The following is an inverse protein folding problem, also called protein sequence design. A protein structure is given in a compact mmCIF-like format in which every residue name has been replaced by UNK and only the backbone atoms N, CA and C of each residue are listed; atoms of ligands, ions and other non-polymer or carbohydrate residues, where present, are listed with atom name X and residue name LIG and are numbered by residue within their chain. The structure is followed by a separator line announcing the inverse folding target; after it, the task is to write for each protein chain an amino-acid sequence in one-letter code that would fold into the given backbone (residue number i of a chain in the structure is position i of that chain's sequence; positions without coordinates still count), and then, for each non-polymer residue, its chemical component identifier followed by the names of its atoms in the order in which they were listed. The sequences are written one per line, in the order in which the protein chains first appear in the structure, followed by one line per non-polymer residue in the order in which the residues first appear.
data_IF_596834644736
#
_entry.id   IF_596834644736
#
_cell.length_a   1.000
_cell.length_b   1.000
_cell.length_c   1.000
_cell.angle_alpha   90.00
_cell.angle_beta   90.00
_cell.angle_gamma   90.00
#
_symmetry.space_group_name_H-M   'P 1'
#
loop_
_entity.id
_entity.type
_entity.pdbx_description
1 polymer ?
#
# COMPACT_ATOMS: atom_id res chain seq x y z
N UNK A 1 3.94 -15.16 12.56
CA UNK A 1 4.01 -14.94 11.20
C UNK A 1 3.74 -15.88 10.75
N UNK A 2 2.71 -16.33 10.11
CA UNK A 2 2.97 -17.58 9.27
C UNK A 2 3.96 -18.03 7.64
N UNK A 3 4.69 -18.59 7.92
CA UNK A 3 5.45 -19.07 7.07
C UNK A 3 4.87 -19.48 5.07
N UNK A 4 5.35 -18.93 4.14
CA UNK A 4 4.77 -18.65 3.08
C UNK A 4 4.51 -20.41 2.57
N UNK A 5 5.56 -21.23 3.43
CA UNK A 5 5.32 -22.63 3.19
C UNK A 5 4.42 -23.47 4.14
N UNK A 6 3.69 -23.10 4.94
CA UNK A 6 2.80 -23.21 5.87
C UNK A 6 1.28 -22.85 5.26
N UNK A 7 1.27 -21.40 4.67
CA UNK A 7 0.39 -20.83 3.67
C UNK A 7 -0.02 -22.02 2.57
N UNK A 8 1.17 -22.33 2.12
CA UNK A 8 1.35 -23.31 0.81
C UNK A 8 0.47 -24.90 1.23
N UNK A 9 0.96 -25.35 2.26
CA UNK A 9 0.80 -26.06 3.17
C UNK A 9 -0.49 -26.86 3.25
N UNK A 10 -1.52 -25.96 3.67
CA UNK A 10 -2.39 -25.55 3.98
C UNK A 10 -3.74 -24.96 2.83
N UNK A 11 -3.38 -24.72 1.79
CA UNK A 11 -4.02 -24.50 1.01
C UNK A 11 -4.31 -25.81 0.00
N UNK A 12 -2.80 -26.68 0.16
CA UNK A 12 -3.13 -27.94 -0.56
C UNK A 12 -4.24 -28.90 0.11
N UNK A 13 -4.29 -28.94 1.50
CA UNK A 13 -5.57 -29.58 2.15
C UNK A 13 -7.00 -28.63 2.36
N UNK A 14 -6.67 -27.90 1.46
CA UNK A 14 -8.20 -26.63 1.35
C UNK A 14 -8.74 -26.11 2.55
N UNK A 15 -7.22 -25.90 3.49
CA UNK A 15 -7.38 -24.48 4.45
C UNK A 15 -6.74 -23.96 4.74
N UNK A 16 -7.91 -22.65 4.68
CA UNK A 16 -7.08 -21.54 4.77
C UNK A 16 -6.67 -20.60 6.54
N UNK A 17 -5.25 -20.60 6.27
CA UNK A 17 -5.03 -20.15 7.55
C UNK A 17 -5.56 -18.84 8.22
N UNK A 18 -5.55 -18.91 9.36
CA UNK A 18 -6.23 -17.64 9.99
C UNK A 18 -4.67 -16.54 10.34
N UNK A 19 -4.66 -15.59 10.03
CA UNK A 19 -3.36 -14.53 10.92
C UNK A 19 -3.74 -13.58 11.72
N UNK A 20 -3.75 -13.43 13.12
CA UNK A 20 -4.79 -12.54 14.30
C UNK A 20 -3.21 -11.36 14.35
N UNK A 21 -4.10 -10.42 14.42
CA UNK A 21 -2.89 -8.96 14.50
C UNK A 21 -3.55 -8.66 15.76
N UNK A 22 -2.64 -8.09 16.52
CA UNK A 22 -2.86 -6.78 17.85
C UNK A 22 -3.34 -5.53 16.80
N UNK A 23 -4.14 -4.82 16.98
CA UNK A 23 -4.96 -3.96 16.38
C UNK A 23 -3.75 -2.94 16.28
N UNK A 24 -3.33 -2.24 17.65
CA UNK A 24 -2.41 -1.27 17.44
C UNK A 24 -0.93 -1.16 17.36
N UNK A 25 0.25 -2.40 17.80
CA UNK A 25 0.92 -2.35 17.65
C UNK A 25 1.68 -2.89 16.15
N UNK A 26 0.72 -4.18 15.47
CA UNK A 26 1.18 -4.84 14.45
C UNK A 26 0.47 -3.34 13.07
N UNK A 27 -0.09 -2.64 13.40
CA UNK A 27 -0.60 -1.98 12.09
C UNK A 27 0.35 -0.89 11.67
N UNK A 28 0.99 -1.16 10.54
CA UNK A 28 1.92 -0.50 10.00
C UNK A 28 1.35 0.81 9.14
N UNK A 29 1.93 1.50 9.10
CA UNK A 29 1.65 3.34 8.59
C UNK A 29 2.44 3.86 7.76
N UNK A 30 1.96 4.27 6.32
CA UNK A 30 2.68 4.65 5.39
C UNK A 30 2.18 6.34 5.43
N UNK A 31 2.64 7.60 5.92
CA UNK A 31 2.05 8.64 5.88
C UNK A 31 2.40 9.53 4.94
N UNK A 32 2.43 10.74 3.94
CA UNK A 32 2.91 11.55 3.21
C UNK A 32 2.42 13.00 3.98
N UNK A 33 2.92 13.43 4.62
CA UNK A 33 3.05 14.78 5.24
C UNK A 33 3.49 16.55 4.55
N UNK A 34 2.54 17.30 4.94
CA UNK A 34 3.26 18.70 4.09
C UNK A 34 4.43 18.83 4.72
N UNK A 35 5.22 19.88 3.90
CA UNK A 35 6.99 19.99 4.17
C UNK A 35 6.64 21.12 5.85
N UNK A 36 5.95 22.05 5.84
CA UNK A 36 5.71 23.13 6.80
C UNK A 36 4.77 22.72 7.85
N UNK A 37 3.61 22.18 8.29
CA UNK A 37 3.10 21.77 9.36
C UNK A 37 3.12 20.42 9.62
N UNK A 38 3.72 19.52 8.73
CA UNK A 38 3.57 17.79 9.08
C UNK A 38 2.41 16.98 9.14
N UNK A 39 1.30 17.88 8.58
CA UNK A 39 -0.42 17.26 8.53
C UNK A 39 -0.35 16.12 7.81
N UNK A 40 -0.58 14.89 8.01
CA UNK A 40 -0.46 14.10 7.02
C UNK A 40 -1.98 14.37 6.11
N UNK A 41 -1.10 14.43 5.10
CA UNK A 41 -1.96 14.36 3.40
C UNK A 41 -3.03 13.16 2.69
N UNK A 42 -1.61 12.00 3.69
CA UNK A 42 -2.35 10.93 2.40
C UNK A 42 -1.81 9.79 3.42
N UNK A 43 -2.52 8.66 3.44
CA UNK A 43 -1.83 7.18 4.83
C UNK A 43 -2.58 6.13 3.89
N UNK A 44 -1.41 5.08 3.70
CA UNK A 44 -1.63 3.61 3.70
C UNK A 44 -1.26 3.33 4.71
N UNK A 45 -2.48 2.56 5.16
CA UNK A 45 -2.11 1.13 6.78
C UNK A 45 -2.51 0.05 6.71
N UNK A 46 -2.48 -0.80 7.47
CA UNK A 46 -2.57 -2.13 7.11
C UNK A 46 -1.81 -2.81 7.78
N UNK A 47 -2.33 -4.15 8.11
CA UNK A 47 -1.44 -5.10 9.36
C UNK A 47 -0.29 -5.92 8.33
N UNK A 48 -0.72 -6.58 7.15
CA UNK A 48 0.12 -7.38 6.42
C UNK A 48 0.96 -6.78 4.99
N UNK A 49 1.10 -5.14 5.28
CA UNK A 49 1.41 -4.82 4.27
C UNK A 49 2.80 -4.89 3.66
N UNK A 50 3.04 -5.12 2.77
CA UNK A 50 3.89 -6.15 2.00
C UNK A 50 4.15 -5.03 0.76
N UNK A 51 5.63 -4.68 1.00
CA UNK A 51 6.03 -3.87 -0.54
C UNK A 51 7.83 -4.63 -1.09
N UNK A 52 7.34 -5.20 -2.17
CA UNK A 52 8.18 -6.16 -3.14
C UNK A 52 8.93 -5.39 -4.06
N UNK A 53 10.24 -5.45 -4.02
CA UNK A 53 10.89 -4.78 -5.29
C UNK A 53 11.56 -6.01 -5.92
N UNK A 54 11.32 -5.57 -7.34
CA UNK A 54 12.30 -6.34 -8.29
C UNK A 54 13.38 -5.77 -8.38
N UNK A 55 14.10 -6.61 -7.54
CA UNK A 55 15.86 -6.34 -7.51
C UNK A 55 16.16 -6.37 -9.04
N UNK A 56 16.13 -7.40 -9.96
CA UNK A 56 17.03 -7.57 -10.74
C UNK A 56 16.34 -6.32 -12.26
N UNK A 57 15.74 -6.15 -11.93
CA UNK A 57 15.05 -4.58 -12.46
C UNK A 57 15.70 -3.17 -11.71
N UNK A 58 15.96 -3.03 -10.45
CA UNK A 58 16.29 -2.05 -10.28
C UNK A 58 17.72 -1.90 -9.78
N UNK A 59 18.53 -1.73 -10.89
CA UNK A 59 20.36 -1.63 -10.57
C UNK A 59 20.82 -0.57 -10.15
N UNK A 60 20.18 0.97 -10.62
CA UNK A 60 20.96 2.02 -10.77
C UNK A 60 19.73 2.67 -10.19
N UNK A 61 20.24 4.48 -10.30
CA UNK A 61 20.05 5.23 -10.25
C UNK A 61 18.35 5.89 -10.95
N UNK A 62 18.96 5.63 -12.13
CA UNK A 62 17.98 5.89 -13.63
C UNK A 62 16.60 4.80 -13.18
N UNK A 63 16.88 3.28 -13.09
CA UNK A 63 15.86 2.45 -12.77
C UNK A 63 15.05 2.90 -11.40
N UNK A 64 14.96 3.34 -10.09
CA UNK A 64 14.64 3.81 -9.22
C UNK A 64 14.13 4.85 -9.66
N UNK A 65 14.39 6.20 -10.29
CA UNK A 65 13.45 6.88 -10.71
C UNK A 65 12.44 6.77 -11.41
N UNK A 66 12.79 5.80 -12.65
CA UNK A 66 11.81 5.36 -13.30
C UNK A 66 10.49 5.19 -12.59
N UNK A 67 10.85 3.98 -11.93
CA UNK A 67 10.09 3.37 -10.49
C UNK A 67 9.42 4.45 -9.88
N UNK A 68 10.00 5.83 -9.24
CA UNK A 68 9.22 6.44 -8.96
C UNK A 68 8.00 7.31 -9.73
N UNK A 69 8.66 7.84 -11.03
CA UNK A 69 7.78 8.11 -11.45
C UNK A 69 6.58 7.66 -11.93
N UNK A 70 6.88 6.02 -12.32
CA UNK A 70 5.20 5.14 -12.28
C UNK A 70 4.63 5.16 -10.97
N UNK A 71 5.23 5.20 -9.64
CA UNK A 71 4.03 5.33 -8.98
C UNK A 71 3.54 6.78 -8.36
N UNK A 72 4.37 7.52 -8.58
CA UNK A 72 3.69 8.85 -8.61
C UNK A 72 2.38 8.86 -9.54
N UNK A 73 2.75 8.59 -11.05
CA UNK A 73 1.58 8.42 -11.74
C UNK A 73 0.51 7.63 -11.58
N UNK A 74 0.35 6.15 -10.71
CA UNK A 74 -0.37 5.33 -10.63
C UNK A 74 -1.14 5.81 -9.51
N UNK A 75 -0.34 6.82 -8.18
CA UNK A 75 -0.97 7.55 -7.22
C UNK A 75 -1.87 8.77 -7.79
N UNK A 76 -1.55 9.47 -8.54
CA UNK A 76 -2.30 10.73 -9.22
C UNK A 76 -3.67 10.21 -9.58
N UNK A 77 -3.44 8.65 -10.33
CA UNK A 77 -4.85 8.48 -10.85
C UNK A 77 -5.72 8.05 -10.10
N UNK A 78 -5.68 7.29 -8.64
CA UNK A 78 -6.24 7.03 -7.45
C UNK A 78 -6.54 7.93 -6.75
N UNK A 79 -5.73 9.19 -6.44
CA UNK A 79 -6.11 10.28 -5.77
C UNK A 79 -7.08 10.98 -6.96
N UNK A 80 -6.86 11.57 -7.86
CA UNK A 80 -7.78 11.87 -9.22
C UNK A 80 -8.92 11.17 -9.27
N UNK A 81 -9.04 10.01 -8.74
CA UNK A 81 -10.46 9.05 -9.17
C UNK A 81 -11.63 9.39 -7.39
N UNK A 82 -10.39 9.49 -6.64
CA UNK A 82 -11.70 9.55 -4.79
C UNK A 82 -12.04 10.87 -4.68
N UNK A 83 -11.65 11.71 -5.54
CA UNK A 83 -11.41 13.50 -5.21
C UNK A 83 -12.52 13.45 -6.30
N UNK A 84 -12.48 13.33 -7.38
CA UNK A 84 -13.43 13.16 -8.60
C UNK A 84 -14.68 12.35 -8.00
N UNK A 85 -15.42 11.45 -7.74
CA UNK A 85 -15.92 11.04 -6.90
C UNK A 85 -16.37 11.16 -6.11
N UNK A 86 -15.71 11.70 -4.86
CA UNK A 86 -16.09 12.66 -3.69
C UNK A 86 -17.13 13.71 -3.98
N UNK A 87 -16.33 14.42 -5.45
CA UNK A 87 -17.17 15.62 -5.79
C UNK A 87 -18.45 15.70 -6.16
N UNK A 88 -18.71 14.11 -6.77
CA UNK A 88 -20.15 13.69 -7.73
C UNK A 88 -20.78 13.67 -6.43
N UNK A 89 -20.71 13.26 -5.40
CA UNK A 89 -21.43 13.15 -4.82
C UNK A 89 -22.01 13.86 -4.00
N UNK A 90 -20.83 15.35 -3.38
CA UNK A 90 -21.74 16.72 -2.51
C UNK A 90 -22.26 17.27 -3.78
N UNK A 91 -22.47 17.03 -5.36
CA UNK A 91 -22.92 17.84 -5.91
C UNK A 91 -24.29 17.31 -6.35
N UNK A 92 -24.33 16.48 -5.97
CA UNK A 92 -26.19 15.61 -5.54
C UNK A 92 -26.66 15.62 -4.98
N UNK A 93 -26.36 15.97 -3.52
CA UNK A 93 -26.91 16.25 -2.28
C UNK A 93 -27.29 17.43 -2.08
#
# INVERSE_FOLDING_TARGET
MVTEEEKQQAQSIGLEPEVVFNTLSDRRILAVQTEDTHETIMEISGYDLQINFNRDKLQNIADIESMLDGLKDLFRRVVMQDLLESNVEKTNS
#
